data_IF_735205787345
#
_entry.id   IF_735205787345
#
_cell.length_a   1.000
_cell.length_b   1.000
_cell.length_c   1.000
_cell.angle_alpha   90.00
_cell.angle_beta   90.00
_cell.angle_gamma   90.00
#
_symmetry.space_group_name_H-M   'P 1'
#
loop_
_entity.id
_entity.type
_entity.pdbx_description
1 polymer ?
#
# COMPACT_ATOMS: atom_id res chain seq x y z
N UNK A 1 -2.54 -7.73 6.49
CA UNK A 1 -3.69 -6.93 6.35
C UNK A 1 -3.89 -6.79 5.46
N UNK A 2 -4.98 -5.92 4.62
CA UNK A 2 -5.73 -6.19 3.68
C UNK A 2 -5.45 -5.20 2.64
N UNK A 3 -5.23 -5.52 1.45
CA UNK A 3 -5.20 -4.84 0.00
C UNK A 3 -6.06 -3.48 0.15
N UNK A 4 -7.40 -3.34 0.85
CA UNK A 4 -8.10 -2.10 1.55
C UNK A 4 -7.11 -0.96 2.10
N UNK A 5 -6.33 -1.45 3.05
CA UNK A 5 -6.04 -0.45 4.12
C UNK A 5 -4.86 0.08 3.71
N UNK A 6 -3.99 -0.30 3.18
CA UNK A 6 -2.61 -0.08 2.31
C UNK A 6 -3.09 0.97 1.07
N UNK A 7 -4.51 0.35 0.10
CA UNK A 7 -4.68 1.47 -0.81
C UNK A 7 -5.07 2.59 -0.40
N UNK A 8 -5.88 2.70 0.54
CA UNK A 8 -6.72 3.72 1.45
C UNK A 8 -5.45 4.56 2.26
N UNK A 9 -4.47 4.33 2.69
CA UNK A 9 -2.74 4.82 3.33
C UNK A 9 -2.20 5.55 2.03
N UNK A 10 -1.64 4.45 0.73
CA UNK A 10 -1.51 4.78 -0.47
C UNK A 10 -2.50 6.54 -1.11
N UNK A 11 -3.54 6.02 -0.60
CA UNK A 11 -4.43 7.04 -1.79
C UNK A 11 -4.23 8.29 -0.72
N UNK A 12 -4.35 8.68 0.57
CA UNK A 12 -3.65 9.44 1.48
C UNK A 12 -2.46 10.34 1.21
N UNK A 13 -1.45 9.53 0.84
CA UNK A 13 0.03 9.66 0.14
C UNK A 13 0.05 10.46 -0.79
N UNK A 14 -1.31 10.08 -1.75
CA UNK A 14 -1.40 10.46 -3.43
C UNK A 14 -2.32 11.73 -2.72
N UNK A 15 -3.32 12.32 -2.22
CA UNK A 15 -3.92 13.17 -1.71
C UNK A 15 -3.15 14.87 -1.62
N UNK A 16 -2.42 13.90 -0.26
CA UNK A 16 -1.66 15.29 0.16
C UNK A 16 -0.01 14.83 -0.66
N UNK A 17 -0.44 14.79 -2.14
CA UNK A 17 1.01 15.15 -3.04
C UNK A 17 0.47 16.17 -3.92
N UNK A 18 2.02 17.06 -4.64
CA UNK A 18 1.42 18.03 -5.50
C UNK A 18 0.22 17.19 -6.57
N UNK A 19 -0.61 18.57 -6.85
CA UNK A 19 -1.75 18.28 -7.60
C UNK A 19 -1.47 18.42 -9.16
N UNK A 20 -0.41 18.93 -9.42
CA UNK A 20 0.27 18.74 -11.09
C UNK A 20 0.49 16.97 -10.99
N UNK A 21 0.40 16.39 -10.09
CA UNK A 21 0.57 14.78 -10.00
C UNK A 21 -0.43 14.34 -10.94
N UNK A 22 -1.05 13.84 -11.89
CA UNK A 22 -2.04 13.13 -12.64
C UNK A 22 -2.58 12.04 -12.20
N UNK A 23 -3.78 11.58 -11.29
CA UNK A 23 -3.88 10.65 -11.22
C UNK A 23 -3.55 9.93 -9.47
N UNK A 24 -2.95 10.92 -9.01
CA UNK A 24 -1.91 11.15 -7.66
C UNK A 24 -2.36 10.22 -6.68
N UNK A 25 -3.78 10.13 -6.39
CA UNK A 25 -4.83 9.29 -5.56
C UNK A 25 -4.80 8.17 -5.98
N UNK A 26 -5.15 7.26 -7.70
CA UNK A 26 -5.07 6.25 -7.75
C UNK A 26 -3.78 5.51 -7.83
N UNK A 27 -2.48 6.57 -8.28
CA UNK A 27 -1.70 5.68 -8.40
C UNK A 27 -0.67 5.90 -6.68
N UNK A 28 -1.20 6.33 -6.01
CA UNK A 28 -1.02 6.13 -4.29
C UNK A 28 -1.42 4.83 -3.85
N UNK A 29 -3.12 4.80 -4.33
CA UNK A 29 -3.78 3.44 -3.65
C UNK A 29 -3.26 2.49 -4.71
N UNK A 30 -2.77 2.55 -6.05
CA UNK A 30 -1.99 1.31 -6.55
C UNK A 30 -0.93 0.95 -6.29
N UNK A 31 0.06 1.81 -5.44
CA UNK A 31 1.51 1.76 -5.20
C UNK A 31 1.34 0.96 -4.05
N UNK A 32 0.81 1.57 -2.64
CA UNK A 32 0.21 0.65 -1.46
C UNK A 32 0.23 -0.36 -1.32
N UNK A 33 -1.03 -0.59 -2.45
CA UNK A 33 -1.77 -1.88 -2.25
C UNK A 33 -0.71 -3.55 -3.27
N UNK A 34 -0.14 -3.15 -4.23
CA UNK A 34 0.30 -3.70 -4.91
C UNK A 34 1.32 -5.34 -4.40
N UNK A 35 2.09 -4.75 -3.03
CA UNK A 35 3.26 -5.87 -2.68
C UNK A 35 1.72 -7.10 -2.58
N UNK A 36 0.75 -7.02 -2.12
CA UNK A 36 -0.21 -7.52 -1.63
C UNK A 36 -0.95 -8.58 -2.45
N UNK A 37 -0.89 -7.97 -3.74
CA UNK A 37 -1.64 -8.50 -4.98
C UNK A 37 -0.71 -9.57 -5.64
N UNK A 38 0.56 -9.58 -5.26
CA UNK A 38 1.89 -10.66 -5.67
C UNK A 38 1.69 -11.87 -4.87
N UNK A 39 0.38 -12.05 -3.38
CA UNK A 39 0.43 -13.11 -3.02
C UNK A 39 -0.88 -14.25 -3.34
N UNK A 40 -1.40 -13.43 -4.46
CA UNK A 40 -2.59 -14.10 -5.08
C UNK A 40 -2.23 -15.43 -6.08
N UNK A 41 -1.13 -15.57 -6.35
CA UNK A 41 -0.64 -16.81 -6.70
C UNK A 41 -0.24 -17.93 -5.66
N UNK A 42 -0.09 -17.35 -3.97
CA UNK A 42 -0.39 -18.48 -3.15
C UNK A 42 -1.49 -18.85 -2.70
N UNK A 43 -2.33 -17.99 -2.68
CA UNK A 43 -3.78 -17.92 -2.11
C UNK A 43 -4.05 -19.14 -3.25
N UNK A 44 -4.30 -19.01 -4.36
CA UNK A 44 -5.26 -19.82 -5.45
C UNK A 44 -4.59 -21.23 -5.22
N UNK A 45 -2.77 -21.28 -5.28
CA UNK A 45 -2.57 -22.38 -4.94
C UNK A 45 -2.58 -23.55 -3.99
N UNK A 46 -2.65 -22.53 -2.82
CA UNK A 46 -3.05 -23.24 -1.84
C UNK A 46 -4.56 -23.87 -1.85
N UNK A 47 -5.06 -23.39 -1.77
CA UNK A 47 -6.80 -22.93 -1.91
C UNK A 47 -6.81 -24.22 -2.75
N UNK A 48 -6.52 -24.28 -4.15
CA UNK A 48 -6.31 -25.78 -4.91
C UNK A 48 -5.64 -26.92 -3.92
N UNK A 49 -4.88 -27.11 -3.25
CA UNK A 49 -4.49 -27.85 -2.55
C UNK A 49 -5.17 -27.89 -1.10
N UNK A 50 -5.90 -27.47 -0.58
CA UNK A 50 -6.61 -27.54 0.56
C UNK A 50 -7.83 -28.50 0.04
N UNK A 51 -8.05 -28.21 -1.06
CA UNK A 51 -9.55 -28.93 -1.43
C UNK A 51 -10.32 -28.13 -1.59
N UNK A 52 -10.19 -26.75 -1.51
CA UNK A 52 -11.70 -26.28 -1.64
C UNK A 52 -12.52 -25.91 -3.18
N UNK A 53 -13.73 -25.42 -2.63
CA UNK A 53 -14.70 -25.58 -4.24
C UNK A 53 -13.99 -24.17 -4.92
N UNK A 54 -14.00 -23.05 -4.31
CA UNK A 54 -13.62 -21.58 -4.80
C UNK A 54 -12.03 -21.85 -3.99
N UNK A 55 -11.37 -21.96 -5.09
CA UNK A 55 -9.60 -22.32 -4.75
C UNK A 55 -9.14 -20.73 -4.37
N UNK A 56 -9.68 -20.41 -3.35
CA UNK A 56 -9.01 -19.69 -2.40
C UNK A 56 -8.69 -19.50 -1.09
N UNK A 57 -7.39 -19.48 -0.37
CA UNK A 57 -6.95 -20.21 0.81
C UNK A 57 -7.89 -19.14 1.94
N UNK A 58 -7.56 -19.96 2.48
CA UNK A 58 -7.91 -19.52 3.94
C UNK A 58 -7.11 -19.65 5.21
N UNK A 59 -7.12 -18.34 6.35
CA UNK A 59 -5.99 -18.48 7.40
C UNK A 59 -5.67 -19.93 7.82
N UNK A 60 -6.62 -20.49 7.95
CA UNK A 60 -6.65 -22.00 8.26
C UNK A 60 -5.46 -23.00 7.36
N UNK A 61 -6.23 -23.02 6.49
CA UNK A 61 -4.98 -23.87 4.98
C UNK A 61 -3.30 -23.34 5.64
N UNK A 62 -2.88 -22.12 5.64
CA UNK A 62 -1.70 -21.61 5.92
C UNK A 62 -1.12 -22.39 7.11
N UNK A 63 -1.69 -22.09 8.07
CA UNK A 63 -1.73 -23.13 9.49
C UNK A 63 -1.70 -24.39 9.71
N UNK A 64 -2.22 -24.88 8.79
CA UNK A 64 -1.92 -26.73 8.46
C UNK A 64 -1.10 -26.90 7.16
N UNK A 65 -0.51 -26.18 6.51
CA UNK A 65 0.36 -26.18 5.24
C UNK A 65 1.67 -25.58 5.63
N UNK A 66 2.20 -25.68 6.72
CA UNK A 66 3.29 -24.69 6.65
C UNK A 66 4.45 -24.64 5.67
N UNK A 67 4.62 -25.72 4.80
CA UNK A 67 5.60 -26.12 4.18
C UNK A 67 5.40 -25.13 2.33
N UNK A 68 3.92 -23.93 2.28
CA UNK A 68 4.41 -23.35 1.66
C UNK A 68 4.92 -22.17 1.85
N UNK A 69 5.92 -21.76 2.88
CA UNK A 69 7.03 -20.68 2.87
C UNK A 69 7.83 -21.25 2.40
N UNK A 70 8.14 -22.25 1.88
CA UNK A 70 9.27 -22.85 1.24
C UNK A 70 8.90 -23.06 -0.42
N UNK A 71 8.06 -23.16 -0.66
CA UNK A 71 7.24 -22.76 -2.11
C UNK A 71 7.60 -21.50 -2.91
N UNK A 72 7.76 -22.06 -4.24
CA UNK A 72 8.17 -21.01 -4.76
C UNK A 72 6.73 -19.60 -5.37
N UNK A 73 5.73 -20.41 -4.91
CA UNK A 73 5.09 -19.44 -4.84
C UNK A 73 4.71 -17.91 -3.98
N UNK A 74 5.55 -18.75 -2.78
CA UNK A 74 5.59 -17.79 -1.69
C UNK A 74 6.47 -16.46 -2.05
N UNK A 75 7.77 -16.96 -2.91
CA UNK A 75 8.57 -15.91 -3.17
C UNK A 75 8.42 -14.96 -3.77
N UNK A 76 7.15 -14.51 -4.28
CA UNK A 76 6.92 -13.15 -4.94
C UNK A 76 6.47 -12.46 -3.47
N UNK A 77 5.78 -12.78 -2.49
CA UNK A 77 5.31 -12.21 -0.78
C UNK A 77 6.58 -12.05 -0.38
N UNK A 78 7.46 -12.99 -0.01
CA UNK A 78 8.72 -12.17 0.41
C UNK A 78 9.86 -11.59 -0.48
N UNK A 79 9.65 -11.33 -1.74
CA UNK A 79 10.19 -10.38 -2.50
C UNK A 79 9.56 -8.84 -2.52
N UNK A 80 8.31 -8.63 -2.87
CA UNK A 80 7.54 -7.53 -2.88
C UNK A 80 7.51 -6.91 -1.45
N UNK A 81 7.52 -7.44 -0.32
CA UNK A 81 7.58 -7.34 1.13
C UNK A 81 9.11 -6.71 2.14
N UNK A 82 10.06 -7.05 0.58
CA UNK A 82 11.59 -6.45 1.38
C UNK A 82 11.53 -4.99 1.10
N UNK A 83 12.44 -4.20 1.73
CA UNK A 83 12.92 -3.26 2.01
C UNK A 83 14.22 -3.13 0.67
N UNK A 84 14.91 -3.85 1.10
CA UNK A 84 15.99 -4.69 -0.31
C UNK A 84 15.34 -4.56 -1.88
N UNK A 85 14.14 -4.93 -2.02
CA UNK A 85 13.32 -4.92 -3.32
C UNK A 85 12.68 -3.21 -3.26
N UNK A 86 12.19 -3.24 -2.81
CA UNK A 86 12.10 -1.45 -2.91
C UNK A 86 13.01 -0.50 -3.16
N UNK A 87 14.42 -0.47 -2.37
CA UNK A 87 15.60 0.11 -2.91
C UNK A 87 16.20 -0.17 -3.99
N UNK A 88 16.74 -1.21 -4.22
CA UNK A 88 16.97 -1.63 -5.38
C UNK A 88 16.32 -1.55 -6.80
N UNK A 89 15.20 -2.13 -6.73
CA UNK A 89 13.95 -2.29 -8.09
C UNK A 89 13.13 -0.82 -7.93
N UNK A 90 12.19 -0.91 -6.86
CA UNK A 90 10.77 0.13 -7.25
C UNK A 90 11.57 1.77 -7.00
N UNK A 91 12.47 1.79 -6.15
CA UNK A 91 12.92 3.76 -6.86
C UNK A 91 14.00 3.51 -7.40
N UNK A 92 14.38 2.67 -7.92
CA UNK A 92 15.59 2.91 -8.95
C UNK A 92 14.34 3.01 -10.79
N UNK A 93 13.59 1.78 -10.59
CA UNK A 93 12.52 1.76 -11.58
C UNK A 93 11.71 3.31 -11.71
N UNK A 94 11.00 3.45 -10.73
CA UNK A 94 10.56 4.90 -10.48
C UNK A 94 11.04 5.93 -11.01
N UNK A 95 12.34 6.49 -10.51
CA UNK A 95 13.41 7.22 -11.21
C UNK A 95 13.72 7.06 -12.60
N UNK A 96 14.07 5.99 -12.87
CA UNK A 96 14.62 5.94 -14.76
C UNK A 96 13.32 5.61 -15.47
N UNK A 97 11.97 5.63 -15.38
CA UNK A 97 11.16 6.23 -15.69
C UNK A 97 10.16 7.62 -15.62
N UNK A 98 11.34 8.29 -14.41
CA UNK A 98 10.59 9.72 -14.43
C UNK A 98 9.39 9.89 -13.77
N UNK A 99 8.96 8.57 -13.25
CA UNK A 99 7.33 8.69 -12.57
C UNK A 99 7.67 9.38 -11.28
N UNK A 100 6.08 9.70 -10.46
CA UNK A 100 6.19 10.55 -9.21
C UNK A 100 6.84 9.39 -8.09
N UNK A 101 7.51 10.17 -7.91
CA UNK A 101 8.21 9.35 -6.65
C UNK A 101 7.27 8.84 -5.31
N UNK A 102 6.22 9.31 -5.20
CA UNK A 102 4.80 9.40 -4.46
C UNK A 102 4.58 7.62 -4.61
N UNK A 103 4.65 7.21 -5.68
CA UNK A 103 5.14 5.70 -6.47
C UNK A 103 5.88 5.00 -5.00
N UNK A 104 6.98 5.15 -4.86
CA UNK A 104 8.29 4.37 -4.08
C UNK A 104 7.72 4.76 -2.43
N UNK A 105 6.99 5.78 -2.30
CA UNK A 105 6.42 6.59 -0.98
C UNK A 105 5.77 5.65 -0.36
N UNK A 106 4.52 5.51 -1.62
CA UNK A 106 3.36 4.92 -1.21
C UNK A 106 3.76 3.09 -0.55
N UNK A 107 4.71 2.72 -1.72
CA UNK A 107 5.17 1.29 -1.68
C UNK A 107 5.52 1.18 -0.48
N UNK A 108 6.67 2.33 -0.10
CA UNK A 108 7.47 2.46 1.58
C UNK A 108 6.46 2.58 2.54
N UNK A 109 5.29 2.53 2.36
CA UNK A 109 4.29 2.92 3.85
C UNK A 109 3.73 1.60 3.61
N UNK A 110 3.04 0.72 2.96
CA UNK A 110 3.11 -0.57 3.09
C UNK A 110 4.32 -1.61 3.70
N UNK A 111 5.82 -1.52 3.32
CA UNK A 111 6.06 -2.19 3.98
C UNK A 111 6.30 -1.34 5.46
N UNK A 112 6.45 -0.38 5.80
CA UNK A 112 6.23 -0.05 7.29
C UNK A 112 5.37 -0.39 8.11
N UNK A 113 4.23 -0.46 7.46
CA UNK A 113 2.81 -0.88 8.35
C UNK A 113 2.60 -2.47 8.28
N UNK A 114 3.54 -3.24 7.38
CA UNK A 114 3.57 -4.50 7.32
C UNK A 114 4.04 -5.07 8.40
N UNK A 115 5.12 -4.41 8.99
CA UNK A 115 6.29 -4.66 10.49
C UNK A 115 5.61 -5.01 11.17
N UNK A 116 4.60 -4.28 12.35
CA UNK A 116 3.63 -4.40 13.26
C UNK A 116 2.62 -5.59 12.50
N UNK A 117 2.11 -5.13 11.24
CA UNK A 117 0.85 -6.12 11.28
C UNK A 117 0.66 -7.72 10.95
N UNK A 118 2.14 -7.96 11.09
CA UNK A 118 2.22 -9.76 10.40
C UNK A 118 3.04 -10.16 11.12
N UNK A 119 2.54 -11.45 11.72
CA UNK A 119 3.42 -12.43 12.76
C UNK A 119 3.04 -13.75 12.41
N UNK A 120 4.20 -14.69 12.89
CA UNK A 120 3.92 -16.19 12.20
C UNK A 120 4.69 -16.13 10.91
N UNK A 121 3.49 -17.02 10.24
CA UNK A 121 3.83 -17.40 8.98
C UNK A 121 4.00 -16.23 8.18
N UNK A 122 3.16 -15.43 8.45
CA UNK A 122 3.44 -14.01 7.38
C UNK A 122 4.52 -13.20 7.83
N UNK A 123 4.69 -12.83 8.67
CA UNK A 123 6.16 -12.21 9.54
C UNK A 123 7.14 -11.96 8.50
N UNK A 124 7.26 -10.71 8.41
CA UNK A 124 7.99 -9.80 7.08
C UNK A 124 9.55 -10.36 7.21
N UNK A 125 10.36 -10.25 6.05
CA UNK A 125 11.14 -10.42 5.85
C UNK A 125 12.00 -9.27 5.18
N UNK A 126 12.34 -7.69 5.88
CA UNK A 126 12.48 -6.38 5.56
C UNK A 126 13.67 -6.79 4.62
N UNK A 127 14.76 -7.69 5.18
CA UNK A 127 15.78 -8.05 4.38
C UNK A 127 15.80 -8.39 3.29
N UNK A 128 14.77 -10.23 2.90
CA UNK A 128 14.82 -10.67 2.16
C UNK A 128 16.07 -10.78 0.53
N UNK A 129 16.79 -11.31 0.29
CA UNK A 129 16.78 -12.88 0.93
C UNK A 129 17.82 -13.30 2.09
N UNK A 130 18.08 -12.24 2.90
CA UNK A 130 18.50 -12.59 4.40
C UNK A 130 17.40 -12.71 5.09
N UNK A 131 17.86 -14.04 5.61
CA UNK A 131 16.08 -14.45 6.88
C UNK A 131 15.92 -14.29 7.97
N UNK A 132 16.07 -12.95 7.80
CA UNK A 132 15.81 -11.84 9.10
C UNK A 132 13.80 -11.82 9.62
N UNK A 133 13.90 -12.65 10.34
CA UNK A 133 12.15 -12.27 10.61
C UNK A 133 11.99 -11.10 11.28
N UNK A 134 11.39 -10.34 11.36
CA UNK A 134 10.60 -9.33 12.04
C UNK A 134 9.41 -10.03 12.44
N UNK A 135 9.16 -10.06 13.89
CA UNK A 135 7.80 -10.68 14.26
C UNK A 135 7.17 -9.41 14.79
N UNK A 136 5.60 -9.29 13.67
CA UNK A 136 4.88 -7.83 14.14
C UNK A 136 3.94 -8.36 15.61
N UNK A 137 2.68 -7.31 15.36
CA UNK A 137 2.10 -7.21 17.09
C UNK A 137 0.93 -8.27 16.68
N UNK A 138 -0.04 -8.39 15.43
CA UNK A 138 -0.91 -9.09 15.67
C UNK A 138 -1.05 -9.01 13.70
N UNK A 139 -1.93 -10.62 13.65
CA UNK A 139 -2.02 -10.65 11.98
C UNK A 139 -3.37 -10.79 11.58
N UNK A 140 -2.24 -9.24 10.42
CA UNK A 140 -3.87 -8.61 9.68
C UNK A 140 -4.07 -9.83 8.71
N UNK A 141 -3.39 -10.89 8.07
CA UNK A 141 -4.05 -11.24 7.07
C UNK A 141 -4.81 -12.85 7.80
N UNK A 142 -4.44 -13.21 8.96
CA UNK A 142 -5.76 -13.73 9.34
C UNK A 142 -7.12 -13.23 9.99
N UNK A 143 -7.12 -11.82 9.21
CA UNK A 143 -8.33 -11.22 9.97
C UNK A 143 -9.59 -11.78 9.04
N UNK A 144 -10.69 -11.68 9.47
CA UNK A 144 -12.12 -11.87 9.17
C UNK A 144 -12.60 -10.38 8.20
N UNK A 145 -13.54 -10.42 7.61
CA UNK A 145 -13.91 -9.18 6.73
C UNK A 145 -14.06 -8.00 7.91
N UNK A 146 -14.94 -8.25 8.50
CA UNK A 146 -15.94 -7.18 9.41
C UNK A 146 -14.53 -6.96 10.31
N UNK A 147 -13.48 -7.26 10.73
CA UNK A 147 -12.32 -6.60 11.44
C UNK A 147 -11.51 -6.08 10.06
N UNK A 148 -11.22 -6.33 9.17
CA UNK A 148 -10.74 -5.46 8.09
C UNK A 148 -11.56 -4.75 7.55
N UNK A 149 -12.80 -4.17 7.79
CA UNK A 149 -13.76 -3.11 7.24
C UNK A 149 -13.77 -2.11 8.46
N UNK A 150 -13.36 -2.87 9.86
CA UNK A 150 -13.34 -2.35 11.30
C UNK A 150 -12.15 -1.40 10.82
N UNK A 151 -11.54 -1.73 10.53
CA UNK A 151 -9.87 -1.31 10.41
C UNK A 151 -9.50 -0.09 9.49
N UNK A 152 -10.43 -0.99 8.51
CA UNK A 152 -9.76 0.17 7.60
C UNK A 152 -10.62 1.23 7.46
N UNK A 153 -11.54 1.43 8.23
CA UNK A 153 -12.48 2.86 8.82
C UNK A 153 -11.40 4.64 8.78
N UNK A 154 -10.57 3.44 9.88
CA UNK A 154 -9.58 4.59 10.20
C UNK A 154 -8.90 5.64 9.29
N UNK A 155 -8.24 4.60 8.54
CA UNK A 155 -7.32 5.27 6.46
C UNK A 155 -8.18 5.59 6.02
N UNK A 156 -9.88 5.66 6.01
CA UNK A 156 -10.60 6.11 5.16
C UNK A 156 -11.24 7.58 5.67
N UNK A 157 -11.72 7.60 6.93
CA UNK A 157 -11.94 8.79 7.42
C UNK A 157 -10.72 9.66 7.38
N UNK A 158 -8.87 9.42 7.49
CA UNK A 158 -8.17 10.29 7.23
C UNK A 158 -8.14 10.45 6.22
N UNK A 159 -8.42 10.05 4.60
CA UNK A 159 -8.59 10.19 3.33
C UNK A 159 -9.28 10.97 3.12
N UNK A 160 -10.32 10.82 3.35
CA UNK A 160 -11.96 11.79 3.77
C UNK A 160 -11.34 12.98 4.08
N UNK A 161 -10.64 13.57 5.60
CA UNK A 161 -10.33 14.63 5.75
C UNK A 161 -9.77 14.96 4.99
N UNK A 162 -7.99 14.61 4.33
CA UNK A 162 -6.98 15.30 3.68
C UNK A 162 -7.81 15.44 2.22
N UNK A 163 -8.67 14.34 1.49
CA UNK A 163 -9.84 15.07 0.33
C UNK A 163 -10.14 16.75 0.70
N UNK A 164 -11.32 16.41 1.61
CA UNK A 164 -11.66 17.42 1.99
C UNK A 164 -10.93 18.64 2.06
N UNK A 165 -9.76 18.74 2.93
CA UNK A 165 -8.87 19.88 3.06
C UNK A 165 -8.19 20.33 1.81
N UNK A 166 -7.62 19.17 1.04
CA UNK A 166 -7.00 19.58 -0.58
C UNK A 166 -7.89 20.19 -1.49
N UNK A 167 -8.98 19.31 -1.27
CA UNK A 167 -10.10 20.28 -2.60
C UNK A 167 -10.55 21.66 -1.97
N UNK A 168 -10.59 21.52 -0.79
CA UNK A 168 -10.67 23.28 -0.66
C UNK A 168 -9.59 24.29 -0.17
N UNK A 169 -8.18 23.54 -1.04
CA UNK A 169 -7.22 24.53 -1.00
C UNK A 169 -6.64 25.23 0.43
N UNK A 170 -7.02 24.44 1.81
CA UNK A 170 -6.34 24.55 2.51
C UNK A 170 -4.66 25.33 2.53
N UNK A 171 -4.28 26.46 3.10
CA UNK A 171 -2.92 26.97 3.00
C UNK A 171 -2.14 25.82 3.67
N UNK A 172 -1.73 25.20 4.19
CA UNK A 172 -0.82 24.22 5.14
C UNK A 172 -0.78 23.17 4.51
N UNK A 173 -1.59 22.88 3.49
CA UNK A 173 -1.44 21.39 2.67
C UNK A 173 -0.93 21.65 1.57
N UNK A 174 -0.93 23.20 0.89
CA UNK A 174 0.00 23.53 -0.35
C UNK A 174 1.06 23.54 -0.10
N UNK A 175 1.90 22.71 -1.31
CA UNK A 175 3.03 22.26 -1.59
C UNK A 175 3.45 23.72 -2.52
N UNK A 176 4.49 24.32 -1.91
CA UNK A 176 5.54 25.44 -2.64
C UNK A 176 5.25 25.26 -4.42
N UNK A 177 4.99 24.31 -4.93
CA UNK A 177 5.18 24.11 -6.64
C UNK A 177 3.33 24.86 -6.65
N UNK A 178 2.76 24.58 -5.44
CA UNK A 178 1.15 25.56 -5.89
C UNK A 178 1.04 26.78 -5.32
N UNK A 179 1.54 27.09 -4.78
CA UNK A 179 1.44 28.71 -4.39
C UNK A 179 1.41 29.90 -4.92
N UNK A 180 1.83 29.65 -6.30
CA UNK A 180 1.84 30.55 -7.25
C UNK A 180 0.31 30.54 -8.48
N UNK A 181 0.14 28.94 -8.22
CA UNK A 181 -1.59 28.52 -8.73
C UNK A 181 -2.50 29.27 -8.47
N UNK A 182 -2.71 29.53 -7.18
CA UNK A 182 -3.58 30.41 -6.39
C UNK A 182 -4.06 32.27 -7.00
N UNK A 183 -2.64 32.73 -6.92
CA UNK A 183 -2.33 34.19 -7.65
C UNK A 183 -2.83 34.16 -8.95
N UNK A 184 -2.40 33.14 -9.99
CA UNK A 184 -3.08 33.38 -11.12
C UNK A 184 -4.68 33.58 -11.05
N UNK A 185 -5.46 32.47 -10.57
CA UNK A 185 -7.19 32.69 -10.47
C UNK A 185 -7.73 33.71 -9.89
N UNK A 186 -6.80 34.09 -8.98
CA UNK A 186 -7.57 35.52 -8.43
C UNK A 186 -7.42 36.77 -9.43
N UNK A 187 -6.41 36.72 -9.96
CA UNK A 187 -5.94 37.84 -11.26
C UNK A 187 -7.15 37.22 -12.25
N UNK A 188 -7.73 36.11 -12.85
CA UNK A 188 -8.50 36.03 -13.89
C UNK A 188 -10.02 36.63 -13.25
N UNK A 189 -10.60 36.14 -12.01
CA UNK A 189 -11.56 36.46 -11.19
C UNK A 189 -11.93 38.17 -11.06
N UNK A 190 -10.83 38.57 -10.88
CA UNK A 190 -10.70 40.47 -10.53
C UNK A 190 -10.71 41.38 -12.16
N UNK A 191 -10.17 40.63 -13.16
CA UNK A 191 -10.37 41.07 -14.48
C UNK A 191 -11.63 40.70 -15.50
N UNK A 192 -12.33 40.21 -14.88
CA UNK A 192 -13.92 40.06 -14.97
C UNK A 192 -15.20 40.73 -14.40
N UNK A 193 -14.69 41.64 -13.62
CA UNK A 193 -15.75 42.68 -13.16
C UNK A 193 -15.52 44.03 -13.12
#
# INVERSE_FOLDING_TARGET
MDPLTHALIGATIGELSPKRIKNRRLKGAVAGMIPDLFNLLTYFYLGIKAGHNIPIARPEDYYSNTWIIDHWTWMPWEITHSFLFWAIVIVPITLYFKQPILIAIAYLSHLILDLPSHTGIWSSKPFYPFNYQFEGWFDAWAWDFETIISFATIPLIIWLICAYLRENDYWFLRWPSEENFSQGHKNNATLNE
#
